data_IF_294810141554
#
_entry.id   IF_294810141554
#
_cell.length_a   1.000
_cell.length_b   1.000
_cell.length_c   1.000
_cell.angle_alpha   90.00
_cell.angle_beta   90.00
_cell.angle_gamma   90.00
#
_symmetry.space_group_name_H-M   'P 1'
#
loop_
_entity.id
_entity.type
_entity.pdbx_description
1 polymer ?
#
# COMPACT_ATOMS: atom_id res chain seq x y z
N UNK A 1 8.45 16.47 -17.18
CA UNK A 1 8.88 17.21 -15.84
C UNK A 1 8.40 18.68 -16.55
N UNK A 2 8.59 19.13 -17.53
CA UNK A 2 7.63 20.08 -18.12
C UNK A 2 6.39 20.17 -17.78
N UNK A 3 5.69 19.44 -18.05
CA UNK A 3 4.60 19.36 -18.70
C UNK A 3 3.50 19.01 -17.43
N UNK A 4 4.24 18.28 -16.21
CA UNK A 4 3.91 18.75 -14.82
C UNK A 4 3.65 19.95 -14.11
N UNK A 5 4.89 20.73 -14.37
CA UNK A 5 4.90 22.09 -13.86
C UNK A 5 3.86 23.17 -14.60
N UNK A 6 3.72 22.53 -16.19
CA UNK A 6 2.89 23.52 -16.32
C UNK A 6 1.37 23.03 -15.97
N UNK A 7 0.94 22.03 -15.96
CA UNK A 7 -0.66 21.60 -15.01
C UNK A 7 -0.31 21.75 -13.79
N UNK A 8 0.53 21.82 -13.13
CA UNK A 8 0.17 22.28 -11.50
C UNK A 8 0.09 23.99 -11.27
N UNK A 9 0.52 25.05 -12.34
CA UNK A 9 0.47 26.33 -12.31
C UNK A 9 -0.80 26.62 -13.18
N UNK A 10 -2.19 25.66 -13.19
CA UNK A 10 -3.18 26.23 -13.44
C UNK A 10 -4.14 26.83 -13.09
N UNK A 11 -4.11 26.38 -11.98
CA UNK A 11 -5.26 27.40 -10.75
C UNK A 11 -4.89 28.68 -10.97
N UNK A 12 -3.04 28.90 -10.70
CA UNK A 12 -2.78 30.04 -10.33
C UNK A 12 -2.97 30.50 -11.27
N UNK A 13 -3.28 30.53 -12.77
CA UNK A 13 -3.35 31.42 -13.56
C UNK A 13 -4.50 31.44 -14.05
N UNK A 14 -5.59 30.70 -13.53
CA UNK A 14 -6.87 31.07 -13.66
C UNK A 14 -6.99 32.01 -12.55
N UNK A 15 -6.41 32.00 -11.23
CA UNK A 15 -6.78 32.65 -10.40
C UNK A 15 -5.86 34.41 -10.66
N UNK A 16 -4.86 34.55 -11.25
CA UNK A 16 -4.29 35.69 -11.64
C UNK A 16 -5.41 36.35 -13.06
N UNK A 17 -5.71 35.30 -14.04
CA UNK A 17 -6.28 35.91 -14.91
C UNK A 17 -7.76 36.57 -14.68
N UNK A 18 -8.07 35.93 -13.43
CA UNK A 18 -9.86 36.40 -12.66
C UNK A 18 -9.61 38.07 -12.14
N UNK A 19 -8.22 37.86 -11.62
CA UNK A 19 -8.03 38.99 -10.78
C UNK A 19 -8.00 40.15 -11.85
N UNK A 20 -7.37 40.19 -13.16
CA UNK A 20 -6.26 40.89 -13.83
C UNK A 20 -7.52 42.05 -14.82
N UNK A 21 -9.03 40.66 -15.01
CA UNK A 21 -9.90 41.17 -15.67
C UNK A 21 -10.92 42.11 -15.21
N UNK A 22 -10.37 42.57 -13.90
CA UNK A 22 -12.07 42.78 -12.78
C UNK A 22 -12.04 44.50 -12.15
N UNK A 23 -13.41 44.86 -12.85
CA UNK A 23 -13.66 46.29 -12.11
C UNK A 23 -14.30 46.08 -10.70
N UNK A 24 -13.62 46.76 -9.48
CA UNK A 24 -14.56 46.83 -8.60
C UNK A 24 -15.82 46.15 -7.40
N UNK A 25 -16.10 45.14 -7.87
CA UNK A 25 -17.17 44.46 -6.99
C UNK A 25 -16.76 42.99 -6.49
N UNK A 26 -16.52 42.58 -5.23
CA UNK A 26 -15.76 41.73 -4.79
C UNK A 26 -16.90 40.58 -3.96
N UNK A 27 -18.39 41.44 -3.68
CA UNK A 27 -18.50 39.99 -2.94
C UNK A 27 -19.63 39.41 -3.75
N UNK A 28 -20.21 39.53 -4.95
CA UNK A 28 -21.09 38.95 -5.40
C UNK A 28 -19.99 37.86 -6.21
N UNK A 29 -18.78 37.48 -6.55
CA UNK A 29 -17.67 36.96 -7.25
C UNK A 29 -17.09 36.26 -6.83
N UNK A 30 -16.88 35.73 -4.89
CA UNK A 30 -16.37 34.42 -4.70
C UNK A 30 -16.73 33.33 -4.86
N UNK A 31 -18.44 32.64 -5.30
CA UNK A 31 -18.63 31.78 -5.86
C UNK A 31 -17.80 31.54 -7.41
N UNK A 32 -18.15 32.21 -8.35
CA UNK A 32 -17.75 31.52 -9.45
C UNK A 32 -16.59 31.54 -9.56
N UNK A 33 -15.59 32.60 -8.74
CA UNK A 33 -14.13 32.43 -8.72
C UNK A 33 -14.23 30.73 -8.39
N UNK A 34 -14.46 30.38 -6.79
CA UNK A 34 -14.32 29.20 -6.29
C UNK A 34 -14.77 28.24 -7.08
N UNK A 35 -16.14 28.35 -7.93
CA UNK A 35 -16.52 27.17 -8.91
C UNK A 35 -15.47 26.78 -9.60
N UNK A 36 -14.26 28.18 -10.62
CA UNK A 36 -13.49 28.32 -11.22
C UNK A 36 -12.10 27.43 -11.20
N UNK A 37 -12.07 28.00 -9.75
CA UNK A 37 -10.74 27.36 -9.39
C UNK A 37 -10.96 25.42 -8.46
N UNK A 38 -12.04 25.47 -8.28
CA UNK A 38 -12.16 23.88 -8.01
C UNK A 38 -12.42 22.93 -9.39
N UNK A 39 -12.61 23.46 -10.46
CA UNK A 39 -12.91 23.36 -11.44
C UNK A 39 -11.26 22.81 -12.06
N UNK A 40 -10.61 23.82 -12.06
CA UNK A 40 -9.13 23.87 -12.39
C UNK A 40 -8.41 22.86 -11.59
N UNK A 41 -8.54 23.28 -10.14
CA UNK A 41 -7.85 21.84 -9.39
C UNK A 41 -8.29 20.22 -9.98
N UNK A 42 -9.50 20.35 -10.19
CA UNK A 42 -9.93 18.96 -10.55
C UNK A 42 -9.58 18.76 -11.86
N UNK A 43 -9.22 19.20 -13.09
CA UNK A 43 -8.79 19.10 -14.58
C UNK A 43 -6.93 18.83 -13.96
N UNK A 44 -6.43 19.54 -13.20
CA UNK A 44 -4.88 19.56 -13.16
C UNK A 44 -4.54 18.25 -12.18
N UNK A 45 -5.31 17.87 -11.30
CA UNK A 45 -5.74 16.71 -10.66
C UNK A 45 -5.59 15.37 -11.58
N UNK A 46 -6.68 15.45 -12.29
CA UNK A 46 -6.61 14.61 -13.67
C UNK A 46 -5.32 14.40 -15.06
N UNK A 47 -5.50 15.37 -15.46
CA UNK A 47 -3.82 15.34 -16.23
C UNK A 47 -2.93 14.63 -15.51
N UNK A 48 -2.31 15.30 -14.26
CA UNK A 48 -1.19 15.28 -13.97
C UNK A 48 -1.29 13.32 -13.75
N UNK A 49 -2.65 12.93 -13.11
CA UNK A 49 -2.83 11.50 -12.78
C UNK A 49 -2.43 10.57 -14.41
N UNK A 50 -3.41 11.35 -15.39
CA UNK A 50 -2.96 10.65 -16.24
C UNK A 50 -1.73 10.50 -17.08
N UNK A 51 -1.06 11.87 -16.85
CA UNK A 51 0.66 11.87 -17.72
C UNK A 51 1.33 11.04 -16.70
N UNK A 52 1.93 11.26 -15.16
CA UNK A 52 2.28 10.50 -13.91
C UNK A 52 1.67 9.51 -13.33
N UNK A 53 1.07 8.59 -14.25
CA UNK A 53 0.41 7.23 -13.10
C UNK A 53 1.20 6.91 -12.26
N UNK A 54 2.64 6.73 -12.07
CA UNK A 54 3.49 6.63 -11.14
C UNK A 54 3.55 7.53 -9.67
N UNK A 55 3.13 8.61 -9.90
CA UNK A 55 2.41 9.81 -8.63
C UNK A 55 1.42 8.89 -8.02
N UNK A 56 0.74 8.66 -8.84
CA UNK A 56 -0.68 7.98 -8.41
C UNK A 56 -0.97 7.12 -7.74
N UNK A 57 -0.27 6.15 -8.30
CA UNK A 57 0.07 4.84 -7.62
C UNK A 57 0.83 4.71 -6.33
N UNK A 58 2.09 5.63 -6.48
CA UNK A 58 2.43 6.01 -4.76
C UNK A 58 1.67 6.35 -3.84
N UNK A 59 0.96 7.27 -4.24
CA UNK A 59 -0.03 8.22 -3.35
C UNK A 59 -1.15 7.15 -2.97
N UNK A 60 -1.64 5.99 -3.97
CA UNK A 60 -2.42 5.26 -3.24
C UNK A 60 -1.91 4.13 -2.41
N UNK A 61 -0.76 3.52 -3.03
CA UNK A 61 0.21 2.61 -2.07
C UNK A 61 0.23 3.58 -0.55
N UNK A 62 0.91 4.60 -0.38
CA UNK A 62 1.07 4.79 0.67
C UNK A 62 -0.18 5.60 1.41
N UNK A 63 -1.41 5.53 1.01
CA UNK A 63 -2.76 6.06 1.55
C UNK A 63 -3.38 4.42 2.39
N UNK A 64 -2.83 3.28 1.09
CA UNK A 64 -3.44 2.10 1.86
C UNK A 64 -2.21 1.42 2.86
N UNK A 65 -1.74 1.79 2.59
CA UNK A 65 -0.24 1.58 3.81
C UNK A 65 -0.82 2.12 5.57
N UNK A 66 -0.82 3.37 5.07
CA UNK A 66 -1.22 4.34 6.23
C UNK A 66 -2.33 4.07 7.20
N UNK A 67 -3.44 3.13 6.64
CA UNK A 67 -5.13 2.76 6.80
C UNK A 67 -4.60 1.33 7.32
N UNK A 68 -3.84 1.14 6.89
CA UNK A 68 -3.20 -0.76 7.55
C UNK A 68 -4.06 -1.82 6.57
N UNK A 69 -4.36 -1.37 5.09
CA UNK A 69 -4.84 -2.71 4.14
C UNK A 69 -3.90 -2.74 3.52
N UNK A 70 -2.49 -2.53 3.33
CA UNK A 70 -1.62 -2.77 2.93
C UNK A 70 -0.10 -2.72 3.64
N UNK A 71 0.52 -3.63 3.69
CA UNK A 71 2.01 -4.09 4.02
C UNK A 71 3.36 -3.76 3.24
N UNK A 72 3.99 -3.21 3.85
CA UNK A 72 5.55 -3.01 3.05
C UNK A 72 6.50 -3.81 3.76
N UNK A 73 6.15 -4.76 4.83
CA UNK A 73 7.42 -5.51 6.02
C UNK A 73 6.56 -6.69 6.16
N UNK A 74 7.43 -7.89 6.39
CA UNK A 74 7.26 -9.05 6.83
C UNK A 74 6.93 -8.71 8.43
N UNK A 75 6.16 -9.82 9.20
CA UNK A 75 5.79 -9.52 10.47
C UNK A 75 5.51 -10.98 10.91
N UNK A 76 5.88 -10.46 12.41
CA UNK A 76 5.40 -12.47 13.15
C UNK A 76 3.97 -12.07 13.24
N UNK A 77 3.58 -13.56 12.91
CA UNK A 77 2.21 -13.46 13.29
C UNK A 77 1.94 -14.51 14.22
N UNK A 78 1.45 -14.51 15.29
CA UNK A 78 0.42 -15.04 16.22
C UNK A 78 -0.34 -16.47 15.52
N UNK A 79 -1.00 -17.62 15.21
CA UNK A 79 -1.70 -18.00 14.94
C UNK A 79 -2.52 -18.62 16.22
N UNK A 80 -4.10 -18.89 15.69
CA UNK A 80 -4.90 -19.80 16.59
C UNK A 80 -4.39 -20.94 16.60
N UNK A 81 -3.75 -22.11 17.94
CA UNK A 81 -3.53 -23.14 17.73
C UNK A 81 -4.93 -24.09 17.58
N UNK A 82 -5.87 -24.18 18.19
CA UNK A 82 -7.07 -24.49 18.02
C UNK A 82 -7.59 -24.87 17.04
N UNK A 83 -7.41 -24.06 15.84
CA UNK A 83 -8.33 -23.77 14.98
C UNK A 83 -7.36 -23.95 13.62
N UNK A 84 -5.90 -23.88 14.05
CA UNK A 84 -4.71 -24.16 12.48
C UNK A 84 -3.67 -25.13 13.52
N UNK A 85 -3.10 -25.68 12.56
CA UNK A 85 -2.06 -26.87 13.00
C UNK A 85 -1.09 -26.09 12.70
N UNK A 86 0.41 -26.61 13.07
CA UNK A 86 1.56 -26.08 12.44
C UNK A 86 2.10 -26.63 11.34
N UNK A 87 2.02 -27.88 11.29
CA UNK A 87 1.82 -28.50 9.79
C UNK A 87 1.42 -27.87 8.69
N UNK A 88 0.22 -26.97 8.91
CA UNK A 88 -0.06 -26.78 7.65
C UNK A 88 0.53 -25.39 7.24
N UNK A 89 1.64 -24.90 7.76
CA UNK A 89 2.37 -23.84 7.93
C UNK A 89 3.87 -24.45 7.74
N UNK A 90 4.54 -24.56 6.80
CA UNK A 90 5.60 -25.71 6.67
C UNK A 90 6.93 -24.56 7.26
N UNK A 91 7.44 -25.28 8.07
CA UNK A 91 8.75 -24.42 8.56
C UNK A 91 9.78 -23.72 7.73
N UNK A 92 9.85 -24.25 6.61
CA UNK A 92 10.92 -23.94 5.01
C UNK A 92 10.68 -22.80 4.46
N UNK A 93 9.06 -22.43 4.75
CA UNK A 93 8.24 -21.78 4.03
C UNK A 93 7.64 -20.35 4.33
N UNK A 94 7.08 -20.57 5.88
CA UNK A 94 6.33 -20.52 6.95
C UNK A 94 7.29 -19.26 8.32
N UNK A 95 8.79 -20.23 8.20
CA UNK A 95 9.66 -19.95 9.68
C UNK A 95 8.57 -20.08 10.52
N UNK A 96 8.09 -21.11 11.01
CA UNK A 96 6.79 -21.60 11.50
C UNK A 96 7.82 -22.37 13.37
N UNK A 97 7.17 -21.28 14.04
CA UNK A 97 7.64 -21.80 15.76
C UNK A 97 6.52 -21.95 16.60
N UNK A 98 7.21 -23.01 17.51
CA UNK A 98 6.11 -23.14 18.39
C UNK A 98 6.82 -22.85 20.02
N UNK A 99 6.57 -22.26 20.80
CA UNK A 99 7.05 -22.71 22.39
C UNK A 99 5.84 -23.17 23.67
N UNK A 100 6.71 -23.66 24.64
CA UNK A 100 5.57 -23.77 25.09
C UNK A 100 4.67 -22.52 26.14
N UNK A 101 4.91 -21.32 26.16
CA UNK A 101 5.23 -20.60 26.63
C UNK A 101 3.67 -19.81 25.89
N UNK A 102 3.21 -20.21 24.89
CA UNK A 102 2.20 -19.99 23.78
C UNK A 102 1.36 -21.08 23.87
N UNK A 103 0.89 -22.14 24.52
CA UNK A 103 0.88 -23.51 24.22
C UNK A 103 0.23 -24.25 23.06
N UNK A 104 -1.14 -24.07 22.76
CA UNK A 104 -1.15 -24.69 21.41
C UNK A 104 -0.96 -23.84 20.19
N UNK A 105 -1.21 -22.39 20.36
CA UNK A 105 -0.47 -21.26 19.36
C UNK A 105 0.69 -21.24 19.19
N UNK A 106 1.05 -20.80 17.44
CA UNK A 106 2.22 -20.83 17.15
C UNK A 106 2.59 -19.36 16.26
N UNK A 107 3.85 -19.30 15.96
CA UNK A 107 3.72 -18.33 14.74
C UNK A 107 4.40 -18.59 13.69
N UNK A 108 3.82 -17.88 12.74
CA UNK A 108 4.38 -17.82 11.49
C UNK A 108 5.08 -16.65 10.92
N UNK A 109 5.91 -16.30 10.01
CA UNK A 109 6.76 -15.56 9.86
C UNK A 109 6.04 -14.82 7.94
N UNK A 110 5.25 -13.75 7.49
CA UNK A 110 5.20 -13.46 6.33
C UNK A 110 4.55 -12.34 6.34
N UNK A 111 4.15 -11.82 5.16
CA UNK A 111 3.99 -10.54 4.88
C UNK A 111 2.32 -10.37 4.77
N UNK A 112 1.52 -9.23 5.59
CA UNK A 112 0.21 -9.18 5.17
C UNK A 112 -0.26 -8.31 3.96
N UNK A 113 -0.64 -9.06 2.85
CA UNK A 113 -0.53 -8.48 1.30
C UNK A 113 -1.88 -7.58 1.27
N UNK A 114 -2.99 -7.96 1.88
CA UNK A 114 -4.39 -7.44 2.21
C UNK A 114 -4.92 -6.87 3.29
N UNK A 115 -5.30 -6.53 3.50
CA UNK A 115 -6.63 -6.43 5.02
C UNK A 115 -7.76 -6.09 4.85
N UNK A 116 -9.28 -6.44 4.97
CA UNK A 116 -10.32 -6.40 4.35
C UNK A 116 -10.96 -6.48 5.84
N UNK A 117 -11.34 -5.43 6.77
CA UNK A 117 -12.05 -5.23 8.11
C UNK A 117 -11.37 -6.59 8.81
N UNK A 118 -11.89 -7.64 8.90
CA UNK A 118 -11.77 -8.65 10.32
C UNK A 118 -10.84 -9.68 9.21
N UNK A 119 -10.75 -9.69 7.50
CA UNK A 119 -9.79 -11.13 6.78
C UNK A 119 -8.64 -10.40 6.30
N UNK A 120 -7.37 -11.24 6.90
CA UNK A 120 -6.20 -11.04 6.44
C UNK A 120 -5.72 -11.87 5.00
N UNK A 121 -5.16 -11.34 4.07
CA UNK A 121 -4.63 -12.31 3.17
C UNK A 121 -2.92 -12.11 3.77
N UNK A 122 -2.36 -13.23 4.30
CA UNK A 122 -1.07 -13.58 4.94
C UNK A 122 -0.29 -14.42 3.86
N UNK A 123 0.74 -13.91 3.43
CA UNK A 123 1.56 -14.65 2.51
C UNK A 123 3.02 -14.77 3.13
N UNK A 124 3.80 -16.18 2.44
CA UNK A 124 4.78 -16.50 3.18
C UNK A 124 5.97 -15.16 2.44
N UNK A 125 6.87 -14.64 3.26
CA UNK A 125 8.36 -13.51 3.23
C UNK A 125 8.84 -13.50 1.88
N UNK A 126 8.68 -14.96 0.98
CA UNK A 126 9.43 -15.08 -0.20
C UNK A 126 8.31 -14.15 -1.11
N UNK A 127 6.78 -13.92 -1.34
CA UNK A 127 5.92 -13.62 -2.43
C UNK A 127 6.18 -11.90 -1.24
N UNK A 128 6.61 -11.73 -0.22
CA UNK A 128 6.64 -10.30 -0.11
C UNK A 128 8.00 -9.67 -0.19
N UNK A 129 8.75 -10.92 -0.84
CA UNK A 129 10.29 -10.11 -1.13
C UNK A 129 10.01 -9.81 -2.63
N UNK A 130 10.12 -11.28 -3.29
CA UNK A 130 9.42 -10.99 -4.88
C UNK A 130 8.48 -9.57 -5.53
N UNK A 131 7.82 -9.16 -4.31
CA UNK A 131 6.68 -7.69 -4.43
C UNK A 131 7.85 -6.49 -4.68
N UNK A 132 8.38 -6.94 -3.21
CA UNK A 132 9.19 -5.35 -3.53
C UNK A 132 10.25 -5.31 -3.92
N UNK A 133 10.55 -6.32 -4.55
CA UNK A 133 11.85 -6.23 -6.20
C UNK A 133 11.36 -5.51 -7.37
N UNK A 134 9.69 -6.10 -7.53
CA UNK A 134 9.16 -5.76 -9.22
C UNK A 134 8.88 -4.34 -8.30
N UNK A 135 8.18 -3.89 -7.51
CA UNK A 135 8.19 -2.48 -6.86
C UNK A 135 9.24 -1.39 -6.52
N UNK A 136 10.45 -2.13 -6.58
CA UNK A 136 11.73 -1.20 -6.23
C UNK A 136 12.28 -1.04 -7.52
N UNK A 137 12.16 -2.15 -8.54
CA UNK A 137 12.45 -1.15 -10.05
C UNK A 137 11.75 -0.97 -10.65
N UNK A 138 10.29 -0.98 -10.90
CA UNK A 138 9.38 -0.34 -11.93
C UNK A 138 8.19 -0.09 -11.25
N UNK A 139 7.60 1.27 -10.90
CA UNK A 139 6.39 1.72 -10.84
C UNK A 139 5.65 1.37 -12.29
N UNK A 140 6.44 1.03 -13.45
CA UNK A 140 6.22 0.77 -14.55
C UNK A 140 5.41 -0.20 -14.96
N UNK A 141 5.33 -1.28 -13.72
CA UNK A 141 3.92 -1.94 -13.79
C UNK A 141 2.97 -2.13 -14.47
N UNK A 142 2.20 -0.72 -15.15
CA UNK A 142 1.16 -0.75 -15.65
C UNK A 142 1.40 -0.29 -17.01
N UNK A 143 2.46 -0.29 -17.51
CA UNK A 143 3.10 0.18 -18.97
C UNK A 143 4.07 -0.59 -19.77
N UNK A 144 4.90 -1.94 -18.89
CA UNK A 144 6.09 -2.83 -19.82
C UNK A 144 5.34 -3.92 -19.79
N UNK A 145 6.17 -4.59 -20.99
CA UNK A 145 6.02 -6.15 -21.24
C UNK A 145 6.39 -6.73 -19.93
N UNK A 146 7.65 -6.55 -19.55
CA UNK A 146 7.75 -7.85 -18.16
C UNK A 146 6.96 -7.63 -17.34
N UNK A 147 5.67 -6.52 -17.24
CA UNK A 147 4.55 -6.30 -16.37
C UNK A 147 4.31 -7.78 -16.28
N UNK A 148 3.78 -8.31 -17.43
CA UNK A 148 3.19 -9.44 -17.85
C UNK A 148 3.40 -10.94 -17.27
N UNK A 149 4.87 -11.10 -17.63
CA UNK A 149 5.68 -12.30 -16.61
C UNK A 149 5.66 -12.29 -15.06
N UNK A 150 5.78 -10.75 -14.62
CA UNK A 150 6.21 -10.61 -13.16
C UNK A 150 4.84 -10.35 -12.42
N UNK A 151 3.79 -10.19 -13.30
CA UNK A 151 2.29 -10.14 -12.55
C UNK A 151 1.76 -11.60 -12.41
N UNK A 152 1.82 -12.46 -13.82
CA UNK A 152 2.11 -14.08 -13.82
C UNK A 152 2.75 -14.51 -12.45
N UNK A 153 3.87 -14.56 -12.51
CA UNK A 153 4.66 -14.94 -11.00
C UNK A 153 4.26 -14.16 -9.76
N UNK A 154 3.66 -13.49 -9.41
CA UNK A 154 3.39 -12.87 -8.39
C UNK A 154 2.04 -13.46 -8.14
N UNK A 155 1.04 -13.30 -9.68
CA UNK A 155 -0.45 -13.86 -8.80
C UNK A 155 0.04 -15.61 -8.61
N UNK A 156 0.95 -16.53 -9.36
CA UNK A 156 1.12 -17.66 -9.01
C UNK A 156 1.80 -17.92 -7.57
N UNK A 157 2.54 -17.52 -6.98
CA UNK A 157 3.02 -17.25 -5.64
C UNK A 157 2.32 -16.60 -5.12
N UNK A 158 1.42 -16.09 -5.09
CA UNK A 158 0.29 -15.58 -4.05
C UNK A 158 -0.76 -16.84 -3.55
N UNK A 159 -0.85 -17.72 -4.61
CA UNK A 159 -1.68 -19.28 -4.06
C UNK A 159 -1.16 -19.86 -2.95
N UNK A 160 0.41 -19.49 -2.62
CA UNK A 160 0.77 -19.80 -1.27
C UNK A 160 0.00 -19.16 0.00
N UNK A 161 -0.35 -17.84 -0.25
CA UNK A 161 -1.07 -16.80 0.74
C UNK A 161 -2.34 -17.94 1.45
N UNK A 162 -2.38 -17.35 2.90
CA UNK A 162 -3.76 -18.06 3.28
C UNK A 162 -4.69 -16.67 3.47
N UNK A 163 -5.92 -16.50 3.82
CA UNK A 163 -7.01 -16.00 4.23
C UNK A 163 -7.43 -16.11 5.77
N UNK A 164 -6.94 -15.44 6.61
CA UNK A 164 -7.14 -15.48 8.09
C UNK A 164 -7.77 -14.43 8.56
N UNK A 165 -8.78 -14.95 10.13
CA UNK A 165 -9.49 -13.88 10.27
C UNK A 165 -8.41 -13.19 11.25
N UNK A 166 -8.54 -11.74 11.37
CA UNK A 166 -7.71 -10.82 12.36
C UNK A 166 -7.56 -11.80 13.97
N UNK A 167 -8.87 -12.02 14.26
CA UNK A 167 -8.65 -12.70 15.64
C UNK A 167 -7.51 -13.89 15.56
N UNK A 168 -7.66 -14.34 14.38
CA UNK A 168 -6.93 -15.91 14.39
C UNK A 168 -5.54 -15.70 14.30
N UNK A 169 -5.19 -14.71 13.64
CA UNK A 169 -4.02 -14.27 12.99
C UNK A 169 -3.48 -12.96 13.30
N UNK A 170 -3.06 -12.79 14.62
CA UNK A 170 -2.03 -11.71 15.44
C UNK A 170 -0.86 -11.18 15.48
N UNK A 171 -1.15 -10.05 14.51
CA UNK A 171 0.53 -9.64 14.38
C UNK A 171 1.16 -9.02 15.95
N UNK A 172 2.65 -9.62 15.88
CA UNK A 172 3.43 -9.54 17.73
C UNK A 172 4.24 -9.38 17.23
N UNK A 173 5.24 -8.45 16.53
CA UNK A 173 6.81 -8.14 16.28
C UNK A 173 7.74 -8.01 17.67
N UNK A 174 6.92 -7.62 18.59
CA UNK A 174 8.16 -7.44 19.76
C UNK A 174 7.93 -8.33 20.66
N UNK A 175 7.65 -10.02 19.96
CA UNK A 175 8.32 -10.85 21.21
C UNK A 175 9.55 -11.32 20.44
N UNK A 176 10.02 -11.00 19.27
CA UNK A 176 10.99 -11.09 18.78
C UNK A 176 12.16 -10.24 18.56
N UNK A 177 11.55 -9.04 18.76
CA UNK A 177 12.84 -7.63 18.70
C UNK A 177 13.36 -7.51 20.11
N UNK A 178 12.83 -8.09 21.28
CA UNK A 178 13.12 -8.00 22.63
C UNK A 178 14.29 -9.11 22.52
N UNK A 179 14.01 -10.42 21.67
CA UNK A 179 15.28 -11.52 21.81
C UNK A 179 16.49 -11.41 21.17
N UNK A 180 16.74 -10.36 20.18
CA UNK A 180 17.93 -9.83 19.83
C UNK A 180 18.47 -8.96 20.29
N UNK A 181 18.27 -8.03 21.14
CA UNK A 181 18.89 -7.27 22.05
C UNK A 181 20.22 -7.92 23.45
N UNK A 182 18.88 -8.94 23.78
CA UNK A 182 20.06 -9.94 24.78
C UNK A 182 21.29 -10.61 24.15
N UNK A 183 21.68 -10.26 22.67
CA UNK A 183 23.04 -11.15 21.99
C UNK A 183 24.02 -9.90 22.04
N UNK A 184 23.62 -8.75 22.39
CA UNK A 184 25.16 -8.19 22.28
C UNK A 184 26.31 -8.22 23.73
#
# INVERSE_FOLDING_TARGET
MIAFALSSFLPAIIYYRDMKNTSNNERKRLIPLAKNLSLAVIITITITSLLFPNVTTTLMNSSLYSIGVIDNKNHYFLIDGEKYKPDMFPKKTWRTSTTEKIGTNFFIYGIRMFSAGSKNLICPDSVGSFKTDINGTNYDLITSSDSKDNTKKLKDMTKSCVVLDSDNAQQWDTFFENNDQDKG
#
